data_IF_266039909171
#
_entry.id   IF_266039909171
#
_cell.length_a   1.000
_cell.length_b   1.000
_cell.length_c   1.000
_cell.angle_alpha   90.00
_cell.angle_beta   90.00
_cell.angle_gamma   90.00
#
_symmetry.space_group_name_H-M   'P 1'
#
loop_
_entity.id
_entity.type
_entity.pdbx_description
1 polymer ?
#
# COMPACT_ATOMS: atom_id res chain seq x y z
N UNK A 1 -20.36 -19.07 -15.15
CA UNK A 1 -18.86 -19.50 -14.72
C UNK A 1 -18.48 -18.84 -13.62
N UNK A 2 -17.69 -17.60 -14.21
CA UNK A 2 -16.40 -16.98 -12.85
C UNK A 2 -17.31 -16.46 -11.80
N UNK A 3 -18.55 -16.15 -12.09
CA UNK A 3 -19.03 -15.70 -10.70
C UNK A 3 -18.91 -16.88 -9.28
N UNK A 4 -19.13 -17.95 -10.31
CA UNK A 4 -19.85 -19.67 -9.20
C UNK A 4 -18.04 -19.77 -8.67
N UNK A 5 -17.33 -19.57 -9.50
CA UNK A 5 -15.97 -20.10 -9.16
C UNK A 5 -15.61 -18.53 -7.42
N UNK A 6 -15.51 -18.16 -8.17
CA UNK A 6 -14.92 -16.85 -6.99
C UNK A 6 -15.80 -17.26 -6.25
N UNK A 7 -17.38 -17.31 -6.04
CA UNK A 7 -18.36 -17.53 -4.60
C UNK A 7 -17.41 -18.92 -4.17
N UNK A 8 -17.10 -19.67 -5.00
CA UNK A 8 -16.58 -21.19 -4.62
C UNK A 8 -15.40 -20.87 -3.59
N UNK A 9 -14.76 -20.22 -4.20
CA UNK A 9 -13.37 -20.05 -3.49
C UNK A 9 -13.01 -19.32 -2.03
N UNK A 10 -13.91 -18.02 -2.48
CA UNK A 10 -14.67 -16.82 -1.06
C UNK A 10 -15.05 -17.70 -0.07
N UNK A 11 -15.95 -18.82 -0.57
CA UNK A 11 -16.43 -19.71 0.79
C UNK A 11 -15.43 -20.56 1.44
N UNK A 12 -14.65 -21.50 0.39
CA UNK A 12 -13.69 -22.26 0.81
C UNK A 12 -12.93 -21.47 1.63
N UNK A 13 -12.00 -20.30 1.77
CA UNK A 13 -11.07 -19.55 2.38
C UNK A 13 -11.99 -19.01 3.15
N UNK A 14 -13.24 -18.77 3.61
CA UNK A 14 -14.02 -18.37 5.03
C UNK A 14 -14.17 -19.36 5.40
N UNK A 15 -14.30 -20.67 5.34
CA UNK A 15 -14.77 -21.59 5.84
C UNK A 15 -13.61 -22.39 6.40
N UNK A 16 -12.43 -22.19 5.93
CA UNK A 16 -10.70 -22.43 6.11
C UNK A 16 -10.77 -21.64 7.45
N UNK A 17 -10.50 -20.21 7.36
CA UNK A 17 -10.09 -19.29 8.06
C UNK A 17 -10.97 -19.71 9.20
N UNK A 18 -12.52 -19.63 9.81
CA UNK A 18 -13.77 -20.47 10.66
C UNK A 18 -13.04 -20.83 11.47
N UNK A 19 -12.59 -22.27 10.45
CA UNK A 19 -12.32 -23.68 11.35
C UNK A 19 -10.82 -23.20 12.60
N UNK A 20 -10.22 -22.09 12.29
CA UNK A 20 -8.99 -22.01 12.90
C UNK A 20 -9.00 -20.57 14.05
N UNK A 21 -9.53 -19.67 14.60
CA UNK A 21 -9.58 -18.51 15.07
C UNK A 21 -10.65 -17.66 14.53
N UNK A 22 -11.09 -17.71 13.44
CA UNK A 22 -12.23 -17.02 12.78
C UNK A 22 -11.37 -15.67 11.98
N UNK A 23 -12.15 -14.68 11.54
CA UNK A 23 -11.49 -13.92 10.46
C UNK A 23 -10.97 -12.54 11.35
N UNK A 24 -9.04 -12.32 11.45
CA UNK A 24 -9.35 -11.13 12.33
C UNK A 24 -9.63 -9.75 11.97
N UNK A 25 -10.25 -8.88 12.89
CA UNK A 25 -10.84 -8.14 12.75
C UNK A 25 -10.40 -7.04 11.61
N UNK A 26 -8.83 -7.02 12.23
CA UNK A 26 -8.45 -6.16 11.48
C UNK A 26 -8.09 -6.34 9.78
N UNK A 27 -8.81 -7.76 9.50
CA UNK A 27 -8.63 -8.12 8.12
C UNK A 27 -9.80 -7.26 7.20
N UNK A 28 -11.05 -7.24 7.68
CA UNK A 28 -11.94 -6.77 7.40
C UNK A 28 -12.10 -5.37 7.33
N UNK A 29 -12.07 -4.29 8.68
CA UNK A 29 -11.18 -2.99 8.20
C UNK A 29 -10.38 -2.57 6.66
N UNK A 30 -9.23 -3.68 6.74
CA UNK A 30 -8.34 -3.09 5.42
C UNK A 30 -9.04 -3.46 4.09
N UNK A 31 -9.89 -4.38 4.26
CA UNK A 31 -10.76 -4.57 2.99
C UNK A 31 -12.02 -3.52 2.60
N UNK A 32 -12.38 -3.05 4.09
CA UNK A 32 -13.36 -1.74 3.71
C UNK A 32 -12.34 -0.68 3.57
N UNK A 33 -11.38 -0.22 4.14
CA UNK A 33 -10.12 0.98 3.37
C UNK A 33 -10.04 0.67 1.72
N UNK A 34 -9.62 -0.67 1.78
CA UNK A 34 -9.32 -1.08 0.51
C UNK A 34 -10.21 -0.62 -0.68
N UNK A 35 -11.28 -0.92 -0.63
CA UNK A 35 -12.73 -1.10 -1.38
C UNK A 35 -12.55 0.31 -1.50
N UNK A 36 -12.95 1.27 -0.37
CA UNK A 36 -13.42 2.52 -0.45
C UNK A 36 -12.24 3.82 -0.94
N UNK A 37 -11.26 3.36 -0.91
CA UNK A 37 -10.03 3.94 -1.90
C UNK A 37 -9.66 3.59 -2.91
N UNK A 38 -10.08 2.05 -3.35
CA UNK A 38 -10.01 2.17 -4.68
C UNK A 38 -11.29 3.13 -5.56
N UNK A 39 -12.57 2.53 -4.98
CA UNK A 39 -13.73 3.82 -5.39
C UNK A 39 -13.09 5.22 -5.33
N UNK A 40 -12.73 5.89 -4.27
CA UNK A 40 -12.48 6.91 -4.48
C UNK A 40 -11.01 7.44 -5.34
N UNK A 41 -10.00 6.81 -5.66
CA UNK A 41 -8.87 7.05 -6.54
C UNK A 41 -9.65 6.89 -8.23
N UNK A 42 -10.43 6.13 -8.37
CA UNK A 42 -10.81 5.88 -10.00
C UNK A 42 -12.02 6.37 -10.09
N UNK A 43 -13.23 6.74 -9.11
CA UNK A 43 -14.57 7.39 -9.70
C UNK A 43 -14.59 8.73 -9.15
N UNK A 44 -13.41 9.37 -8.27
CA UNK A 44 -14.14 10.67 -7.85
C UNK A 44 -13.07 11.81 -8.73
N UNK A 45 -13.50 13.05 -8.18
CA UNK A 45 -12.92 14.36 -9.48
C UNK A 45 -11.47 14.35 -8.26
N UNK A 46 -11.51 14.15 -7.29
CA UNK A 46 -10.28 14.39 -6.29
C UNK A 46 -9.60 13.23 -6.80
N UNK A 47 -9.89 12.06 -6.98
CA UNK A 47 -8.91 11.53 -7.79
C UNK A 47 -8.29 11.47 -8.36
N UNK A 48 -8.98 11.86 -9.09
CA UNK A 48 -8.24 12.03 -10.80
C UNK A 48 -7.31 13.34 -10.85
N UNK A 49 -7.89 14.61 -9.56
CA UNK A 49 -6.84 15.28 -9.21
C UNK A 49 -5.35 15.25 -8.80
N UNK A 50 -5.63 13.76 -8.15
CA UNK A 50 -4.43 13.43 -7.46
C UNK A 50 -3.02 12.74 -8.28
N UNK A 51 -3.94 11.99 -9.37
CA UNK A 51 -3.07 11.28 -10.29
C UNK A 51 -2.33 12.62 -11.38
N UNK A 52 -3.43 13.46 -11.79
CA UNK A 52 -3.05 14.78 -12.94
C UNK A 52 -1.56 15.55 -12.09
N UNK A 53 -1.90 16.27 -10.72
CA UNK A 53 -1.18 16.50 -10.06
C UNK A 53 0.56 15.84 -10.13
N UNK A 54 0.32 14.91 -9.68
CA UNK A 54 1.39 13.75 -9.25
C UNK A 54 1.95 14.00 -11.00
N UNK A 55 0.80 13.52 -11.88
CA UNK A 55 2.08 13.01 -13.43
C UNK A 55 2.44 15.11 -13.99
N UNK A 56 1.91 16.22 -14.05
CA UNK A 56 2.41 17.14 -14.18
C UNK A 56 2.03 18.65 -13.30
N UNK A 57 2.28 18.64 -12.23
CA UNK A 57 1.94 19.94 -11.97
C UNK A 57 1.41 21.19 -12.41
N UNK A 58 2.41 21.57 -12.97
CA UNK A 58 2.59 23.01 -14.30
C UNK A 58 0.89 22.83 -15.07
N UNK A 59 1.08 21.74 -15.32
CA UNK A 59 0.21 21.71 -16.83
C UNK A 59 -1.45 21.72 -15.99
N UNK A 60 -1.38 20.81 -14.92
CA UNK A 60 -2.77 20.96 -13.78
C UNK A 60 -2.67 22.20 -13.43
N UNK A 61 -1.99 22.79 -13.09
CA UNK A 61 -2.54 24.50 -13.02
C UNK A 61 -2.60 24.87 -13.22
N UNK A 62 -2.06 24.86 -15.05
CA UNK A 62 -2.77 25.72 -15.86
C UNK A 62 -3.96 25.29 -16.95
N UNK A 63 -4.80 24.08 -15.86
CA UNK A 63 -5.47 23.59 -16.23
C UNK A 63 -6.96 24.47 -15.21
N UNK A 64 -6.61 24.75 -14.74
CA UNK A 64 -7.45 25.77 -13.16
C UNK A 64 -7.62 24.47 -12.47
N UNK A 65 -6.68 23.81 -12.05
CA UNK A 65 -6.99 23.06 -10.42
C UNK A 65 -5.65 23.74 -9.68
N UNK A 66 -6.36 23.87 -8.52
CA UNK A 66 -5.91 24.63 -7.12
C UNK A 66 -4.85 23.21 -7.01
N UNK A 67 -3.55 23.09 -7.51
CA UNK A 67 -2.49 22.24 -6.65
C UNK A 67 -2.37 21.94 -5.41
N UNK A 68 -2.05 23.41 -4.77
CA UNK A 68 -2.11 23.43 -3.18
C UNK A 68 -3.17 22.92 -2.32
N UNK A 69 -4.46 22.93 -2.80
CA UNK A 69 -5.42 22.25 -2.38
C UNK A 69 -5.53 20.53 -2.27
N UNK A 70 -5.03 20.24 -3.57
CA UNK A 70 -4.84 18.73 -3.68
C UNK A 70 -3.60 18.15 -3.11
N UNK A 71 -2.24 19.06 -2.53
CA UNK A 71 -1.30 19.13 -1.70
C UNK A 71 -2.00 18.39 -0.48
N UNK A 72 -2.59 19.67 0.42
CA UNK A 72 -3.17 19.71 1.15
C UNK A 72 -4.02 18.55 1.83
N UNK A 73 -4.93 18.28 0.73
CA UNK A 73 -5.73 16.70 1.14
C UNK A 73 -5.25 15.93 0.68
N UNK A 74 -3.77 15.47 0.16
CA UNK A 74 -3.08 14.19 0.29
C UNK A 74 -2.51 13.96 1.42
N UNK A 75 -1.92 14.87 2.13
CA UNK A 75 -1.36 14.65 3.13
C UNK A 75 -2.17 14.68 4.22
N UNK A 76 -3.28 15.30 4.67
CA UNK A 76 -4.04 15.53 5.66
C UNK A 76 -4.71 13.73 5.27
N UNK A 77 -5.01 13.11 4.13
CA UNK A 77 -5.23 12.04 4.31
C UNK A 77 -4.35 10.82 4.38
N UNK A 78 -3.27 11.14 4.38
CA UNK A 78 -2.22 10.13 4.39
C UNK A 78 -2.17 10.59 5.71
N UNK A 79 -2.44 11.00 6.23
CA UNK A 79 -1.74 11.41 7.85
C UNK A 79 -3.22 10.43 8.51
N UNK A 80 -4.09 10.55 8.23
CA UNK A 80 -5.64 9.68 8.88
C UNK A 80 -5.25 8.48 8.35
N UNK A 81 -5.08 7.62 7.57
CA UNK A 81 -4.48 6.73 7.10
C UNK A 81 -3.70 5.95 7.84
N UNK A 82 -2.78 6.36 8.08
CA UNK A 82 -1.30 6.48 9.24
C UNK A 82 -1.74 6.28 10.66
N UNK A 83 -2.61 6.89 11.13
CA UNK A 83 -3.66 7.16 12.29
C UNK A 83 -4.57 5.52 12.52
N UNK A 84 -5.19 5.49 11.82
CA UNK A 84 -5.78 4.32 11.84
C UNK A 84 -4.63 2.87 11.42
N UNK A 85 -3.76 2.94 10.62
CA UNK A 85 -2.98 1.94 10.50
C UNK A 85 -2.16 1.64 12.05
N UNK A 86 -1.90 2.83 13.09
CA UNK A 86 -1.26 2.60 14.10
C UNK A 86 -2.11 2.06 15.07
N UNK A 87 -3.29 2.67 15.10
CA UNK A 87 -4.54 1.92 15.64
C UNK A 87 -4.84 0.64 15.71
N UNK A 88 -4.31 0.05 14.18
CA UNK A 88 -4.76 -1.37 14.30
C UNK A 88 -3.44 -2.20 14.59
N UNK A 89 -1.83 -1.47 14.37
CA UNK A 89 -1.30 -2.06 14.68
C UNK A 89 -1.31 -2.37 16.32
N UNK A 90 -1.01 -1.55 17.13
CA UNK A 90 -1.61 -1.60 18.59
C UNK A 90 -2.58 -2.46 19.32
N UNK A 91 -3.66 -2.40 18.48
CA UNK A 91 -5.13 -3.50 19.01
C UNK A 91 -4.29 -5.04 19.05
N UNK A 92 -3.29 -4.90 17.60
CA UNK A 92 -2.85 -6.16 17.00
C UNK A 92 -1.79 -6.92 18.13
N UNK A 93 -1.14 -5.97 18.84
CA UNK A 93 -0.20 -6.30 19.33
C UNK A 93 -0.27 -6.52 20.77
N UNK A 94 -1.46 -5.34 21.24
CA UNK A 94 -2.28 -5.52 22.63
C UNK A 94 -1.11 -4.81 23.61
N UNK A 95 -0.09 -4.07 23.23
CA UNK A 95 1.48 -3.55 24.00
C UNK A 95 1.30 -2.35 22.89
N UNK A 96 1.76 -0.88 23.46
CA UNK A 96 2.35 -0.27 22.97
C UNK A 96 3.81 0.01 23.48
N UNK A 97 4.69 -0.15 22.20
CA UNK A 97 5.91 -0.29 22.65
C UNK A 97 6.72 1.30 21.44
N UNK A 98 7.64 2.34 22.17
CA UNK A 98 8.55 3.72 21.66
C UNK A 98 8.93 3.22 20.00
N UNK A 99 9.34 1.71 20.03
CA UNK A 99 10.10 1.07 19.01
C UNK A 99 9.36 0.81 17.86
N UNK A 100 7.66 0.94 18.35
CA UNK A 100 6.79 0.31 17.04
C UNK A 100 6.75 1.41 15.96
N UNK A 101 6.50 0.57 15.13
CA UNK A 101 6.38 1.30 13.94
C UNK A 101 7.90 2.20 13.06
N UNK A 102 8.72 1.34 13.90
CA UNK A 102 10.35 2.14 13.18
C UNK A 102 10.20 1.09 11.92
N UNK A 103 10.84 1.45 11.05
CA UNK A 103 11.07 1.54 9.04
C UNK A 103 9.63 0.69 8.53
N UNK A 104 8.58 1.40 9.08
CA UNK A 104 7.71 0.54 8.29
C UNK A 104 7.29 1.68 7.26
N UNK A 105 7.69 2.90 7.12
CA UNK A 105 7.71 3.95 5.88
C UNK A 105 8.93 3.16 5.02
N UNK A 106 9.62 2.41 5.01
CA UNK A 106 10.36 1.50 4.37
C UNK A 106 9.25 0.28 3.31
N UNK A 107 8.69 -0.18 4.51
CA UNK A 107 7.78 -1.24 3.85
C UNK A 107 7.10 -0.35 2.92
N UNK A 108 6.22 0.25 3.68
CA UNK A 108 4.90 1.10 2.67
C UNK A 108 5.51 1.63 1.43
N UNK A 109 6.65 2.12 1.54
CA UNK A 109 7.19 2.61 0.00
C UNK A 109 7.78 1.82 -0.95
N UNK A 110 8.46 0.82 -0.07
CA UNK A 110 8.92 -0.80 -1.09
C UNK A 110 7.64 -1.69 -1.51
N UNK A 111 6.39 -1.17 -0.75
CA UNK A 111 5.12 -2.16 -1.49
C UNK A 111 4.44 -1.13 -2.17
N UNK A 112 4.76 0.19 -2.59
CA UNK A 112 4.09 0.97 -3.59
C UNK A 112 4.81 1.08 -4.60
N UNK A 113 6.03 1.00 -4.99
CA UNK A 113 6.90 0.38 -6.04
C UNK A 113 7.23 -0.75 -6.08
N UNK A 114 6.85 -1.50 -5.81
CA UNK A 114 6.60 -3.31 -6.22
C UNK A 114 5.13 -3.05 -6.74
N UNK A 115 4.29 -2.55 -6.18
CA UNK A 115 2.47 -2.47 -6.63
C UNK A 115 2.59 -1.82 -7.61
N UNK A 116 3.88 -0.96 -8.35
CA UNK A 116 3.94 -0.26 -9.96
C UNK A 116 3.35 1.27 -9.46
N UNK A 117 3.52 1.81 -8.09
CA UNK A 117 4.06 3.22 -8.49
C UNK A 117 4.78 4.02 -8.61
N UNK A 118 4.52 4.72 -9.53
CA UNK A 118 6.12 5.61 -10.20
C UNK A 118 6.69 6.70 -9.34
N UNK A 119 8.13 6.50 -9.39
CA UNK A 119 9.11 7.46 -8.50
C UNK A 119 8.74 9.01 -9.67
N UNK A 120 8.02 9.10 -10.18
CA UNK A 120 7.90 9.79 -11.34
C UNK A 120 6.51 11.11 -10.83
N UNK A 121 5.53 10.30 -10.14
CA UNK A 121 4.70 10.24 -9.76
C UNK A 121 3.19 9.65 -11.38
N UNK A 122 2.13 10.06 -11.41
CA UNK A 122 1.00 10.01 -11.80
C UNK A 122 0.62 8.66 -12.18
N UNK A 123 1.24 7.71 -11.61
CA UNK A 123 0.66 6.02 -12.33
C UNK A 123 1.01 5.66 -10.64
N UNK A 124 -0.08 4.52 -10.89
CA UNK A 124 -0.17 3.49 -9.47
C UNK A 124 -1.40 2.78 -9.38
N UNK A 125 -2.09 1.98 -8.74
CA UNK A 125 -3.00 1.71 -8.44
C UNK A 125 -3.20 1.46 -6.83
N UNK A 126 -4.21 1.23 -6.46
CA UNK A 126 -4.78 0.38 -4.83
C UNK A 126 -4.48 -0.83 -4.76
N UNK A 127 -5.12 -1.46 -5.60
CA UNK A 127 -4.92 -2.65 -5.64
C UNK A 127 -3.32 -3.29 -6.12
N UNK A 128 -2.52 -2.64 -6.84
CA UNK A 128 -1.45 -2.74 -6.69
C UNK A 128 -0.29 -2.86 -5.41
N UNK A 129 -0.46 -1.60 -5.32
CA UNK A 129 0.04 -1.32 -3.30
C UNK A 129 -0.44 -2.48 -2.60
N UNK A 130 -1.35 -3.18 -2.24
CA UNK A 130 -1.78 -4.16 -1.98
C UNK A 130 -0.88 -5.46 -2.14
N UNK A 131 -0.96 -5.86 -3.24
CA UNK A 131 -0.01 -7.06 -3.84
C UNK A 131 1.37 -6.38 -3.55
N UNK A 132 1.81 -5.65 -3.44
CA UNK A 132 3.44 -4.62 -3.00
C UNK A 132 3.66 -5.25 -1.48
N UNK A 133 2.52 -4.83 -1.07
CA UNK A 133 2.43 -5.00 0.91
C UNK A 133 2.48 -6.01 1.06
N UNK A 134 1.73 -7.08 0.65
CA UNK A 134 1.42 -8.76 0.86
C UNK A 134 3.05 -9.65 0.38
N UNK A 135 3.59 -8.84 -0.41
CA UNK A 135 5.52 -9.32 -1.62
C UNK A 135 6.06 -9.41 0.02
N UNK A 136 5.59 -7.38 0.35
CA UNK A 136 6.73 -7.22 1.49
C UNK A 136 6.57 -8.08 2.94
N UNK A 137 5.47 -7.94 3.33
CA UNK A 137 4.84 -9.47 4.46
C UNK A 137 5.14 -10.44 4.53
N UNK A 138 5.08 -11.07 3.31
CA UNK A 138 5.90 -12.57 3.01
C UNK A 138 7.29 -12.36 3.04
N UNK A 139 8.34 -11.33 2.56
CA UNK A 139 9.17 -11.35 2.85
C UNK A 139 10.10 -11.08 3.97
N UNK A 140 8.69 -10.22 5.16
CA UNK A 140 9.34 -9.86 6.12
C UNK A 140 9.25 -11.00 7.15
N UNK A 141 8.13 -12.03 6.93
CA UNK A 141 7.67 -13.19 7.53
C UNK A 141 8.35 -14.08 7.23
N UNK A 142 8.89 -14.41 6.09
CA UNK A 142 9.98 -15.29 5.67
C UNK A 142 11.66 -15.14 6.69
N UNK A 143 11.76 -13.91 6.52
CA UNK A 143 12.68 -13.65 7.30
C UNK A 143 13.23 -13.77 8.87
N UNK A 144 11.63 -13.20 9.13
CA UNK A 144 11.58 -13.81 10.73
C UNK A 144 11.56 -15.17 11.08
N UNK A 145 11.00 -16.49 10.38
CA UNK A 145 11.12 -17.38 10.39
C UNK A 145 12.41 -18.18 10.07
N UNK A 146 13.30 -17.76 10.04
CA UNK A 146 14.58 -17.70 9.32
C UNK A 146 15.65 -17.77 10.09
N UNK A 147 15.29 -16.59 11.37
CA UNK A 147 15.76 -16.32 12.48
C UNK A 147 16.90 -15.05 12.12
N UNK A 148 16.26 -14.46 10.58
CA UNK A 148 17.45 -13.39 10.50
C UNK A 148 17.66 -12.10 11.42
N UNK A 149 18.56 -11.64 11.72
CA UNK A 149 19.14 -10.58 13.10
C UNK A 149 17.66 -9.28 12.30
N UNK A 150 17.14 -9.00 13.32
CA UNK A 150 16.95 -7.24 12.73
C UNK A 150 17.54 -6.51 12.22
N UNK A 151 18.54 -6.53 12.35
CA UNK A 151 19.23 -5.00 11.30
C UNK A 151 19.63 -6.06 9.85
N UNK A 152 20.30 -6.88 9.72
CA UNK A 152 20.12 -7.75 8.54
C UNK A 152 19.03 -7.70 7.87
N UNK A 153 17.67 -7.31 8.15
CA UNK A 153 16.23 -7.79 7.75
C UNK A 153 16.28 -6.13 7.34
N UNK A 154 16.50 -5.00 8.06
CA UNK A 154 16.70 -3.31 7.33
C UNK A 154 17.59 -3.57 6.02
N UNK A 155 18.87 -4.07 6.67
CA UNK A 155 19.46 -4.22 4.86
C UNK A 155 18.78 -4.87 3.81
N UNK A 156 18.10 -5.86 3.67
CA UNK A 156 17.34 -6.57 3.08
C UNK A 156 16.63 -5.39 2.40
N UNK A 157 15.46 -5.08 3.11
CA UNK A 157 14.48 -3.92 2.86
C UNK A 157 14.74 -2.73 1.93
N UNK A 158 15.87 -2.15 2.31
CA UNK A 158 16.92 -1.27 1.85
C UNK A 158 17.04 -1.54 0.35
N UNK A 159 17.63 -3.05 0.21
CA UNK A 159 18.25 -3.49 -1.35
C UNK A 159 16.66 -3.62 -2.25
N UNK A 160 15.92 -4.09 -1.49
CA UNK A 160 14.05 -4.46 -2.68
C UNK A 160 14.18 -3.33 -2.74
N UNK A 161 13.98 -2.58 -1.82
CA UNK A 161 13.53 -0.93 -2.10
C UNK A 161 14.27 -0.38 -3.16
N UNK A 162 15.76 -0.91 -3.15
CA UNK A 162 16.58 0.09 -3.90
C UNK A 162 16.31 -0.87 -5.52
N UNK A 163 16.09 -1.92 -5.98
CA UNK A 163 16.37 -2.49 -6.50
C UNK A 163 14.68 -2.38 -7.26
N UNK A 164 13.69 -2.13 -6.42
CA UNK A 164 12.48 -1.47 -6.74
C UNK A 164 12.13 -0.57 -7.66
N UNK A 165 13.06 0.44 -7.01
CA UNK A 165 12.99 2.21 -7.84
C UNK A 165 13.75 2.06 -8.58
N UNK A 166 14.46 1.58 -9.17
CA UNK A 166 16.01 1.09 -10.02
C UNK A 166 15.12 0.68 -11.16
N UNK A 167 14.31 -0.69 -11.38
CA UNK A 167 13.31 -1.12 -12.06
C UNK A 167 12.46 -0.01 -12.56
N UNK A 168 11.63 0.32 -11.96
CA UNK A 168 10.52 1.58 -11.89
C UNK A 168 10.94 2.66 -12.94
N UNK A 169 12.35 3.51 -12.76
CA UNK A 169 13.00 4.03 -13.36
C UNK A 169 13.51 3.70 -14.93
N UNK A 170 14.18 2.57 -14.52
CA UNK A 170 15.34 1.92 -15.94
C UNK A 170 13.82 1.51 -16.94
N UNK A 171 13.20 1.15 -16.75
CA UNK A 171 11.74 0.38 -17.58
C UNK A 171 10.72 1.80 -18.21
N UNK A 172 10.84 2.83 -17.32
CA UNK A 172 10.59 4.34 -17.77
C UNK A 172 11.52 4.78 -18.45
N UNK A 173 12.16 4.85 -18.45
CA UNK A 173 13.42 5.48 -19.37
C UNK A 173 13.06 4.93 -20.68
N UNK A 174 12.85 3.49 -21.22
CA UNK A 174 13.25 2.95 -22.32
C UNK A 174 12.13 3.30 -23.31
N UNK A 175 10.93 4.01 -22.62
CA UNK A 175 9.41 4.17 -23.20
C UNK A 175 9.48 5.40 -23.51
N UNK A 176 10.61 6.68 -23.39
CA UNK A 176 10.56 7.92 -23.93
C UNK A 176 11.90 7.90 -25.02
#
# INVERSE_FOLDING_TARGET
MKLVIISAVILFVTYKLAGYKGIPTSLIWIIIVVLAYHYFTTKTTMGRYLYAVGGNEKATQLSGINTKKVYFFAYTNMGFLTALAGILTVARAASAQPTYGMFYEMDAIGACFIGGASAYGGTGSVFGAIIGALLMGVINQGMSIMGVDANYQKVVKGLVLLLAVIFDVVSKREKK
#
